data_IF_324938443177
#
_entry.id   IF_324938443177
#
_cell.length_a   1.000
_cell.length_b   1.000
_cell.length_c   1.000
_cell.angle_alpha   90.00
_cell.angle_beta   90.00
_cell.angle_gamma   90.00
#
_symmetry.space_group_name_H-M   'P 1'
#
loop_
_entity.id
_entity.type
_entity.pdbx_description
1 polymer ?
#
# COMPACT_ATOMS: atom_id res chain seq x y z
N UNK A 1 3.83 24.21 -10.00
CA UNK A 1 3.07 23.97 -9.06
C UNK A 1 3.30 22.57 -8.11
N UNK A 2 3.40 21.24 -9.29
CA UNK A 2 3.45 20.07 -8.93
C UNK A 2 4.62 19.77 -7.58
N UNK A 3 5.82 20.49 -7.56
CA UNK A 3 6.57 20.29 -6.40
C UNK A 3 5.63 20.71 -5.70
N UNK A 4 5.59 21.70 -4.58
CA UNK A 4 4.43 21.83 -3.54
C UNK A 4 3.49 21.07 -3.42
N UNK A 5 2.29 20.34 -3.69
CA UNK A 5 1.81 19.15 -3.91
C UNK A 5 2.42 17.99 -3.37
N UNK A 6 3.62 18.21 -3.53
CA UNK A 6 4.96 16.51 -3.44
C UNK A 6 5.04 17.05 -1.76
N UNK A 7 5.81 18.26 -1.30
CA UNK A 7 5.68 18.53 0.49
C UNK A 7 4.77 18.93 0.83
N UNK A 8 3.65 18.71 0.67
CA UNK A 8 2.62 19.02 1.02
C UNK A 8 1.63 17.60 1.55
N UNK A 9 1.61 17.08 0.57
CA UNK A 9 1.69 15.31 1.01
C UNK A 9 2.91 15.06 1.46
N UNK A 10 4.16 15.20 1.72
CA UNK A 10 5.76 14.91 2.60
C UNK A 10 5.05 14.83 3.96
N UNK A 11 4.70 15.96 3.57
CA UNK A 11 4.46 16.89 5.11
C UNK A 11 3.41 16.52 6.29
N UNK A 12 2.39 15.57 5.19
CA UNK A 12 1.26 14.94 5.83
C UNK A 12 1.51 13.49 6.31
N UNK A 13 2.17 12.99 5.46
CA UNK A 13 2.82 11.96 5.52
C UNK A 13 3.82 11.79 6.99
N UNK A 14 4.56 12.63 6.67
CA UNK A 14 5.60 12.71 8.28
C UNK A 14 4.43 12.69 9.44
N UNK A 15 3.54 13.81 9.42
CA UNK A 15 2.65 13.83 10.71
C UNK A 15 2.06 12.66 10.60
N UNK A 16 1.80 12.11 9.99
CA UNK A 16 0.85 10.88 9.91
C UNK A 16 2.14 9.39 10.38
N UNK A 17 3.28 9.51 11.18
CA UNK A 17 4.04 8.87 10.82
C UNK A 17 4.10 7.77 9.86
N UNK A 18 3.85 7.69 8.36
CA UNK A 18 3.57 7.21 7.11
C UNK A 18 5.22 7.25 6.70
N UNK A 19 5.81 6.42 7.21
CA UNK A 19 7.19 6.55 7.00
C UNK A 19 7.48 6.34 5.21
N UNK A 20 6.94 5.10 5.22
CA UNK A 20 7.14 4.72 3.80
C UNK A 20 6.73 5.51 2.30
N UNK A 21 5.36 5.79 3.05
CA UNK A 21 4.68 6.58 2.01
C UNK A 21 5.19 8.41 1.97
N UNK A 22 5.53 8.81 2.93
CA UNK A 22 7.02 10.19 2.94
C UNK A 22 7.96 9.77 1.60
N UNK A 23 8.87 8.81 2.31
CA UNK A 23 9.74 8.11 0.92
C UNK A 23 9.05 8.28 -0.31
N UNK A 24 8.54 7.24 -0.78
CA UNK A 24 7.81 7.50 -1.90
C UNK A 24 7.09 8.77 -2.41
N UNK A 25 6.83 9.68 -1.31
CA UNK A 25 6.25 10.78 -1.77
C UNK A 25 7.56 11.95 -2.35
N UNK A 26 8.80 11.75 -1.85
CA UNK A 26 10.15 12.60 -2.01
C UNK A 26 10.40 11.72 -3.13
N UNK A 27 10.38 10.63 -3.17
CA UNK A 27 11.21 9.86 -4.70
C UNK A 27 10.28 10.61 -5.76
N UNK A 28 9.34 11.44 -5.83
CA UNK A 28 8.24 12.11 -7.05
C UNK A 28 9.46 12.95 -7.39
N UNK A 29 9.80 13.44 -6.13
CA UNK A 29 10.50 14.78 -6.53
C UNK A 29 12.16 14.38 -6.67
N UNK A 30 12.82 13.68 -6.29
CA UNK A 30 13.66 12.92 -7.23
C UNK A 30 13.87 12.90 -8.49
N UNK A 31 12.82 12.64 -8.98
CA UNK A 31 12.81 11.72 -10.28
C UNK A 31 12.63 13.15 -11.16
N UNK A 32 12.39 14.09 -11.08
CA UNK A 32 12.64 15.10 -11.68
C UNK A 32 13.64 15.77 -11.69
N UNK A 33 14.88 15.43 -11.21
CA UNK A 33 16.12 15.94 -10.94
C UNK A 33 17.11 15.07 -11.65
N UNK A 34 18.33 15.47 -12.27
CA UNK A 34 19.38 15.11 -13.03
C UNK A 34 20.28 15.02 -12.87
N UNK A 35 21.26 13.84 -13.16
CA UNK A 35 22.54 13.59 -12.39
C UNK A 35 23.65 14.68 -13.05
N UNK A 36 23.39 15.64 -13.69
CA UNK A 36 24.26 16.77 -14.19
C UNK A 36 24.60 17.64 -12.78
N UNK A 37 25.88 17.57 -12.36
CA UNK A 37 26.33 18.68 -11.68
C UNK A 37 26.80 19.74 -11.97
N UNK A 38 26.70 20.51 -13.15
CA UNK A 38 26.72 21.80 -13.87
C UNK A 38 25.30 22.26 -13.69
N UNK A 39 23.89 21.80 -13.93
CA UNK A 39 22.46 22.14 -13.87
C UNK A 39 22.36 22.90 -12.42
N UNK A 40 22.52 23.96 -12.99
CA UNK A 40 21.53 25.07 -11.53
C UNK A 40 20.47 24.35 -11.05
N UNK A 41 19.92 24.72 -9.73
CA UNK A 41 18.77 24.56 -9.77
C UNK A 41 17.02 25.55 -9.78
N UNK A 42 16.35 25.48 -10.33
CA UNK A 42 15.21 26.51 -10.26
C UNK A 42 14.57 26.57 -8.92
N UNK A 43 14.46 27.84 -8.67
CA UNK A 43 14.20 28.69 -7.40
C UNK A 43 12.52 27.63 -7.16
N UNK A 44 11.94 26.59 -7.68
CA UNK A 44 10.82 26.05 -7.85
C UNK A 44 11.05 24.50 -6.68
N UNK A 45 12.42 24.34 -6.68
CA UNK A 45 12.78 22.83 -5.84
C UNK A 45 13.41 23.07 -4.60
N UNK A 46 13.34 24.21 -4.85
CA UNK A 46 14.00 24.96 -2.86
C UNK A 46 12.70 25.49 -2.14
N UNK A 47 12.16 26.21 -3.08
CA UNK A 47 11.01 27.04 -2.43
C UNK A 47 10.16 26.20 -1.03
N UNK A 48 9.71 25.42 -1.40
CA UNK A 48 8.97 23.97 -0.58
C UNK A 48 9.86 23.62 0.00
N UNK A 49 11.04 23.30 -0.07
CA UNK A 49 12.16 22.20 0.94
C UNK A 49 12.74 23.30 2.24
N UNK A 50 12.47 22.93 3.57
CA UNK A 50 13.02 24.03 4.67
C UNK A 50 14.46 23.15 5.00
N UNK A 51 15.11 22.23 4.53
CA UNK A 51 16.49 21.32 4.99
C UNK A 51 17.34 21.83 3.68
N UNK A 52 16.73 21.73 2.31
CA UNK A 52 17.60 21.71 1.30
C UNK A 52 18.00 23.21 0.86
N UNK A 53 18.05 24.08 1.75
CA UNK A 53 17.96 25.28 1.36
C UNK A 53 19.41 26.39 0.82
N UNK A 54 20.56 25.18 0.97
CA UNK A 54 21.83 25.16 1.18
C UNK A 54 22.32 24.66 -0.81
N UNK A 55 21.55 24.17 -1.12
CA UNK A 55 22.14 23.39 -1.98
C UNK A 55 21.61 24.18 -3.99
N UNK A 56 22.75 23.94 -4.54
CA UNK A 56 22.98 24.79 -5.34
C UNK A 56 22.48 23.87 -7.10
N UNK A 57 22.77 22.59 -7.07
CA UNK A 57 22.84 21.74 -8.35
C UNK A 57 21.68 20.81 -8.36
N UNK A 58 21.34 20.35 -9.20
CA UNK A 58 20.11 19.31 -9.49
C UNK A 58 21.06 17.74 -8.99
N UNK A 59 22.32 17.44 -9.16
CA UNK A 59 22.80 16.31 -8.51
C UNK A 59 23.10 16.43 -6.90
N UNK A 60 23.25 17.57 -6.16
CA UNK A 60 23.62 17.63 -5.05
C UNK A 60 21.91 17.74 -4.01
N UNK A 61 20.82 18.00 -4.99
CA UNK A 61 19.80 17.96 -4.37
C UNK A 61 19.13 16.65 -4.39
N UNK A 62 19.35 15.78 -5.37
CA UNK A 62 19.14 14.44 -5.46
C UNK A 62 19.82 13.35 -4.56
N UNK A 63 21.23 13.75 -4.59
CA UNK A 63 21.70 13.09 -3.52
C UNK A 63 21.36 13.36 -2.45
N UNK A 64 21.02 14.74 -1.33
CA UNK A 64 20.46 14.88 -0.29
C UNK A 64 18.55 14.27 -0.25
N UNK A 65 18.07 14.31 -1.67
CA UNK A 65 16.57 13.78 -1.28
C UNK A 65 16.80 12.26 -1.12
N UNK A 66 17.63 11.70 -2.10
CA UNK A 66 17.80 10.14 -1.70
C UNK A 66 18.45 9.68 -0.04
N UNK A 67 19.46 10.69 0.20
CA UNK A 67 19.79 10.65 2.11
C UNK A 67 18.42 9.85 2.67
N UNK A 68 17.56 11.15 2.53
CA UNK A 68 16.52 11.43 3.41
C UNK A 68 15.30 10.31 3.11
N UNK A 69 15.09 10.16 1.92
CA UNK A 69 14.18 9.09 1.51
C UNK A 69 15.03 7.22 1.93
N UNK A 70 16.56 7.39 2.49
CA UNK A 70 17.04 6.09 2.92
C UNK A 70 16.79 5.80 3.59
N UNK A 71 16.63 7.24 5.28
CA UNK A 71 16.38 7.16 6.26
C UNK A 71 15.38 6.80 6.65
N UNK A 72 13.85 7.38 5.99
CA UNK A 72 12.39 7.02 5.65
C UNK A 72 11.98 5.71 5.34
N UNK A 73 12.62 4.96 4.81
CA UNK A 73 12.65 3.95 4.62
C UNK A 73 13.01 2.76 5.47
N UNK A 74 14.33 3.31 5.88
CA UNK A 74 14.84 2.33 6.97
C UNK A 74 14.19 2.53 8.33
N UNK A 75 13.29 3.64 8.53
CA UNK A 75 12.40 3.93 9.95
C UNK A 75 11.25 3.37 9.14
N UNK A 76 10.50 2.87 8.50
CA UNK A 76 9.94 2.26 7.81
C UNK A 76 9.80 0.97 7.54
N UNK A 77 10.89 0.23 8.03
CA UNK A 77 11.28 -1.14 7.56
C UNK A 77 11.59 -1.93 6.42
N UNK A 78 11.31 -0.77 5.82
CA UNK A 78 11.08 -1.31 3.55
C UNK A 78 12.84 -1.21 3.51
N UNK A 79 13.26 -2.14 3.89
CA UNK A 79 15.26 -2.33 3.58
C UNK A 79 14.91 -2.81 2.34
N UNK A 80 14.40 -3.32 1.70
CA UNK A 80 14.20 -3.68 -0.30
C UNK A 80 14.10 -2.36 -0.94
N UNK A 81 13.68 -1.22 -0.69
CA UNK A 81 13.57 -0.12 -1.12
C UNK A 81 14.97 0.43 -0.90
N UNK A 82 15.85 0.48 0.56
CA UNK A 82 16.57 1.16 0.85
C UNK A 82 17.96 0.66 0.04
N UNK A 83 18.06 -0.69 -0.16
CA UNK A 83 19.11 -1.37 -1.22
C UNK A 83 18.56 -1.06 -2.42
N UNK A 84 18.02 -0.64 -3.09
CA UNK A 84 17.89 0.13 -4.36
C UNK A 84 18.24 1.39 -4.67
N UNK A 85 17.48 2.41 -3.28
CA UNK A 85 18.09 3.65 -3.07
C UNK A 85 19.56 3.75 -3.12
N UNK A 86 20.13 2.92 -2.67
CA UNK A 86 21.37 2.93 -1.82
C UNK A 86 22.76 2.24 -3.21
N UNK A 87 21.94 1.33 -3.97
CA UNK A 87 22.79 1.19 -4.83
C UNK A 87 22.47 1.79 -6.25
N UNK A 88 22.06 3.37 -6.26
CA UNK A 88 21.39 4.66 -7.38
C UNK A 88 22.95 5.34 -6.58
N UNK A 89 22.64 5.75 -5.65
CA UNK A 89 23.27 6.14 -4.85
C UNK A 89 25.11 6.31 -5.06
N UNK A 90 25.42 4.61 -4.55
CA UNK A 90 26.80 4.29 -4.52
C UNK A 90 27.64 4.62 -5.98
N UNK A 91 26.75 4.25 -7.75
CA UNK A 91 27.42 4.33 -8.78
C UNK A 91 27.59 6.10 -9.01
N UNK A 92 26.97 7.27 -8.44
CA UNK A 92 27.29 8.55 -8.24
C UNK A 92 28.15 8.65 -7.06
N UNK A 93 28.24 8.43 -6.06
CA UNK A 93 29.65 8.97 -4.99
C UNK A 93 30.76 7.98 -5.64
N UNK A 94 30.82 6.89 -6.10
CA UNK A 94 32.10 6.56 -6.97
C UNK A 94 32.36 7.22 -8.37
N UNK A 95 31.44 7.66 -8.89
CA UNK A 95 31.68 8.72 -10.07
C UNK A 95 32.31 9.98 -10.21
N UNK A 96 31.49 10.50 -8.53
CA UNK A 96 32.06 11.78 -7.70
C UNK A 96 33.43 11.58 -6.54
N UNK A 97 33.88 10.29 -6.60
CA UNK A 97 35.22 9.96 -6.12
C UNK A 97 34.56 10.85 -4.17
N UNK A 98 33.40 10.64 -3.98
CA UNK A 98 33.18 10.75 -2.79
C UNK A 98 32.76 9.94 -1.85
N UNK A 99 34.38 8.91 -1.45
CA UNK A 99 34.06 7.80 -0.59
C UNK A 99 33.65 7.75 0.35
N UNK A 100 33.80 9.01 1.15
CA UNK A 100 32.95 9.20 2.73
C UNK A 100 31.55 8.84 2.80
N UNK A 101 31.23 9.56 1.83
CA UNK A 101 29.73 9.11 1.67
C UNK A 101 28.90 7.30 0.99
N UNK A 102 29.81 7.31 0.47
CA UNK A 102 30.05 5.85 0.49
C UNK A 102 30.01 4.80 1.45
N UNK A 103 31.17 5.58 2.09
CA UNK A 103 31.15 4.26 3.69
C UNK A 103 29.93 4.31 4.65
N UNK A 104 29.30 5.48 4.92
CA UNK A 104 28.18 5.64 4.92
C UNK A 104 26.95 4.86 4.86
N UNK A 105 26.77 4.60 3.53
CA UNK A 105 25.77 3.86 3.06
C UNK A 105 25.52 2.39 3.36
N UNK A 106 26.69 2.03 3.25
CA UNK A 106 26.87 0.70 3.94
C UNK A 106 26.58 0.18 4.69
N UNK A 107 26.46 0.99 5.98
CA UNK A 107 25.69 0.92 7.55
C UNK A 107 24.46 0.46 7.20
N UNK A 108 23.87 0.98 6.45
CA UNK A 108 22.07 0.96 5.95
C UNK A 108 21.80 -0.27 6.10
N UNK A 109 22.91 -0.88 4.98
CA UNK A 109 22.94 -2.36 4.03
C UNK A 109 22.92 -3.36 5.23
N UNK A 110 23.37 -3.38 6.15
CA UNK A 110 23.54 -4.31 7.15
C UNK A 110 22.70 -4.84 7.64
N UNK A 111 21.66 -3.71 8.63
CA UNK A 111 20.39 -4.58 9.38
C UNK A 111 19.05 -5.15 8.76
N UNK A 112 19.70 -5.50 7.54
CA UNK A 112 17.98 -6.24 7.05
C UNK A 112 17.55 -7.60 8.01
N UNK A 113 18.25 -8.14 8.87
CA UNK A 113 17.84 -9.33 9.60
C UNK A 113 16.80 -8.74 10.89
N UNK A 114 16.10 -7.99 10.72
CA UNK A 114 15.03 -7.33 11.77
C UNK A 114 14.04 -7.99 11.47
N UNK A 115 13.37 -8.09 12.16
CA UNK A 115 11.52 -9.01 12.29
C UNK A 115 10.75 -7.78 12.15
N UNK A 116 10.17 -8.25 10.77
CA UNK A 116 8.68 -6.89 10.64
C UNK A 116 7.69 -8.07 11.29
N UNK A 117 6.49 -6.82 10.88
CA UNK A 117 5.13 -6.78 11.58
C UNK A 117 4.49 -7.37 10.25
N UNK A 118 3.53 -8.20 10.13
CA UNK A 118 3.15 -8.71 8.81
C UNK A 118 1.71 -7.66 8.49
N UNK A 119 1.57 -7.59 7.32
CA UNK A 119 0.78 -6.47 6.58
C UNK A 119 -0.46 -6.65 6.48
N UNK A 120 -1.38 -5.88 6.83
CA UNK A 120 -2.91 -6.50 6.61
C UNK A 120 -3.64 -5.44 5.55
N UNK A 121 -4.34 -5.94 4.78
CA UNK A 121 -5.25 -5.17 3.91
C UNK A 121 -6.84 -4.96 4.40
N UNK A 122 -7.15 -3.91 3.80
CA UNK A 122 -8.86 -3.56 3.90
C UNK A 122 -8.95 -3.23 3.10
N UNK A 123 -10.20 -4.00 2.06
CA UNK A 123 -11.25 -3.32 1.44
C UNK A 123 -12.34 -2.21 2.15
N UNK A 124 -11.87 -0.98 1.57
CA UNK A 124 -12.98 -0.23 2.08
C UNK A 124 -14.11 0.47 0.65
N UNK A 125 -15.80 -0.02 0.60
CA UNK A 125 -16.50 0.67 -0.33
C UNK A 125 -17.42 1.68 0.43
N UNK A 126 -17.44 2.82 -0.38
CA UNK A 126 -18.43 4.02 0.34
C UNK A 126 -19.47 4.42 -1.07
N UNK A 127 -20.46 4.25 -0.70
CA UNK A 127 -21.84 4.61 -1.07
C UNK A 127 -22.78 5.33 -1.22
N UNK A 128 -23.31 6.04 -1.71
CA UNK A 128 -24.49 7.20 -1.92
C UNK A 128 -23.83 8.28 -2.15
N UNK A 129 -24.94 9.04 -2.60
CA UNK A 129 -25.02 10.06 -3.24
C UNK A 129 -24.51 11.43 -3.32
N UNK A 130 -24.49 11.46 -2.02
CA UNK A 130 -23.93 12.75 -0.93
C UNK A 130 -22.58 12.41 -0.99
N UNK A 131 -21.34 11.73 -1.25
CA UNK A 131 -20.10 11.81 -0.98
C UNK A 131 -19.81 12.38 -2.11
N UNK A 132 -18.35 13.38 -2.15
CA UNK A 132 -17.58 13.75 -2.78
C UNK A 132 -17.27 12.81 -4.21
N UNK A 133 -17.21 13.41 -5.10
CA UNK A 133 -17.08 13.13 -6.63
C UNK A 133 -16.26 11.47 -6.50
N UNK A 134 -15.21 11.63 -5.81
CA UNK A 134 -14.24 11.09 -5.80
C UNK A 134 -14.34 9.46 -4.80
N UNK A 135 -15.18 9.51 -4.19
CA UNK A 135 -15.79 8.84 -2.77
C UNK A 135 -16.70 8.09 -3.18
N UNK A 136 -17.86 8.81 -3.75
CA UNK A 136 -18.87 7.99 -4.32
C UNK A 136 -18.58 6.64 -5.59
N UNK A 137 -19.55 5.96 -4.78
CA UNK A 137 -19.34 4.84 -5.60
C UNK A 137 -18.30 4.18 -5.61
N UNK A 138 -17.14 4.27 -4.80
CA UNK A 138 -15.62 4.10 -4.66
C UNK A 138 -14.99 3.29 -4.26
N UNK A 139 -14.69 2.07 -4.49
CA UNK A 139 -13.94 0.91 -3.46
C UNK A 139 -12.17 1.41 -3.54
N UNK A 140 -12.01 1.12 -2.66
CA UNK A 140 -10.12 1.70 -2.20
C UNK A 140 -10.22 0.12 -1.36
N UNK A 141 -8.39 -0.18 -1.66
CA UNK A 141 -7.74 -0.87 -0.76
C UNK A 141 -6.80 -0.06 0.07
N UNK A 142 -7.07 -0.30 1.31
CA UNK A 142 -6.41 0.64 2.61
C UNK A 142 -4.93 -0.68 2.97
N UNK A 143 -3.79 -0.03 3.10
CA UNK A 143 -2.65 -1.09 3.88
C UNK A 143 -3.13 -0.11 4.91
N UNK A 144 -2.83 -1.46 6.16
CA UNK A 144 -3.29 -1.49 7.97
C UNK A 144 -1.67 -0.67 8.05
N UNK A 145 -2.15 0.18 9.60
CA UNK A 145 -1.00 0.36 10.69
C UNK A 145 -0.10 -0.95 11.07
N UNK A 146 0.81 -1.11 11.30
CA UNK A 146 1.11 -2.18 12.52
C UNK A 146 0.54 -2.72 13.11
N UNK A 147 -0.13 -3.88 13.64
CA UNK A 147 -1.05 -4.71 14.02
C UNK A 147 -2.60 -3.57 14.61
N UNK A 148 -3.04 -3.14 13.35
CA UNK A 148 -4.00 -2.55 13.31
C UNK A 148 -5.43 -3.21 13.14
N UNK A 149 -6.35 -3.91 13.86
CA UNK A 149 -7.50 -4.42 13.74
C UNK A 149 -8.94 -3.99 12.61
N UNK A 150 -9.40 -4.75 11.82
CA UNK A 150 -10.56 -4.60 11.46
C UNK A 150 -11.31 -3.57 12.40
N UNK A 151 -11.39 -3.87 13.79
CA UNK A 151 -12.49 -3.10 14.80
C UNK A 151 -11.95 -1.44 14.66
N UNK A 152 -10.74 -1.40 14.71
CA UNK A 152 -10.12 -0.13 14.67
C UNK A 152 -10.21 0.83 13.59
N UNK A 153 -10.17 0.26 12.51
CA UNK A 153 -10.31 0.55 10.90
C UNK A 153 -11.91 1.01 10.96
N UNK A 154 -12.66 0.19 11.14
CA UNK A 154 -14.10 0.79 11.85
C UNK A 154 -14.15 1.95 12.41
N UNK A 155 -14.03 1.82 13.48
CA UNK A 155 -13.96 3.45 14.12
C UNK A 155 -13.42 4.65 13.89
N UNK A 156 -11.75 4.14 13.18
CA UNK A 156 -11.52 5.41 12.13
C UNK A 156 -12.20 6.03 11.42
N UNK A 157 -12.51 5.14 10.42
CA UNK A 157 -13.76 5.40 9.64
C UNK A 157 -15.02 6.43 9.85
N UNK A 158 -15.78 5.15 11.45
CA UNK A 158 -16.95 6.25 11.90
C UNK A 158 -16.51 7.52 11.98
N UNK A 159 -15.04 7.83 12.72
CA UNK A 159 -14.89 9.29 13.03
C UNK A 159 -14.59 10.06 12.12
N UNK A 160 -14.05 9.68 10.91
CA UNK A 160 -14.12 10.67 9.38
C UNK A 160 -15.36 10.85 8.87
N UNK A 161 -16.72 9.91 9.13
CA UNK A 161 -17.78 9.76 8.49
C UNK A 161 -18.96 9.22 9.56
N UNK A 162 -18.71 10.93 10.67
CA UNK A 162 -20.12 10.17 11.49
C UNK A 162 -21.70 9.68 11.28
N UNK A 163 -21.74 10.18 10.27
CA UNK A 163 -23.33 9.98 9.30
C UNK A 163 -23.54 8.84 8.21
N UNK A 164 -22.27 7.91 8.58
CA UNK A 164 -22.48 6.68 7.65
C UNK A 164 -22.39 6.00 8.29
N UNK A 165 -23.62 4.62 7.46
CA UNK A 165 -24.06 3.29 8.09
C UNK A 165 -22.65 2.36 7.71
N UNK A 166 -22.44 1.62 8.65
CA UNK A 166 -21.47 0.73 8.68
C UNK A 166 -21.98 -0.55 8.27
N UNK A 167 -21.70 -0.81 6.73
CA UNK A 167 -22.67 -1.96 6.35
C UNK A 167 -21.84 -3.70 6.74
N UNK A 168 -22.25 -4.54 6.79
CA UNK A 168 -21.59 -5.78 7.10
C UNK A 168 -21.02 -6.27 6.16
N UNK A 169 -19.88 -6.52 6.34
CA UNK A 169 -18.92 -7.72 4.51
C UNK A 169 -19.74 -8.10 3.90
N UNK A 170 -21.05 -8.86 4.61
CA UNK A 170 -21.46 -10.20 3.69
C UNK A 170 -22.67 -9.66 3.54
N UNK A 171 -22.91 -8.06 3.57
CA UNK A 171 -24.06 -7.54 2.85
C UNK A 171 -23.95 -7.07 1.22
N UNK A 172 -24.76 -7.26 0.43
CA UNK A 172 -24.21 -7.34 -1.38
C UNK A 172 -24.69 -5.51 -1.40
N UNK A 173 -23.91 -4.98 -1.92
CA UNK A 173 -24.14 -3.80 -2.68
C UNK A 173 -24.97 -3.65 -3.88
N UNK A 174 -26.36 -3.12 -3.41
CA UNK A 174 -27.11 -2.50 -4.75
C UNK A 174 -27.36 -1.72 -4.80
N UNK A 175 -28.25 -1.29 -5.70
CA UNK A 175 -28.20 -0.34 -6.35
C UNK A 175 -29.33 1.35 -5.19
N UNK A 176 -29.58 0.76 -4.86
CA UNK A 176 -30.21 1.63 -3.77
C UNK A 176 -29.50 2.23 -2.51
N UNK A 177 -28.21 1.49 -2.05
CA UNK A 177 -26.62 1.90 -1.74
C UNK A 177 -26.30 2.71 -2.16
N UNK A 178 -26.12 2.74 -3.74
CA UNK A 178 -25.55 3.64 -4.67
C UNK A 178 -26.51 4.91 -4.95
N UNK A 179 -27.46 5.07 -4.76
CA UNK A 179 -28.18 6.08 -5.23
C UNK A 179 -29.02 6.68 -4.13
N UNK A 180 -28.74 5.99 -3.18
CA UNK A 180 -29.13 6.69 -1.80
C UNK A 180 -28.64 8.16 -1.16
N UNK A 181 -29.52 8.87 -0.50
CA UNK A 181 -29.17 9.81 -0.06
C UNK A 181 -28.44 9.84 1.16
N UNK A 182 -28.54 8.42 1.65
CA UNK A 182 -27.45 8.27 2.90
C UNK A 182 -26.21 7.87 2.57
N UNK A 183 -24.96 7.97 3.23
CA UNK A 183 -23.84 7.27 3.11
C UNK A 183 -23.47 5.90 3.63
N UNK A 184 -23.43 5.02 3.23
CA UNK A 184 -22.79 3.71 3.38
C UNK A 184 -21.42 3.17 3.11
N UNK A 185 -20.81 2.96 4.30
CA UNK A 185 -19.16 2.54 4.28
C UNK A 185 -19.45 1.05 4.81
N UNK A 186 -18.69 0.46 3.33
CA UNK A 186 -18.67 -1.53 4.26
C UNK A 186 -16.88 -1.52 4.27
N UNK A 187 -16.29 -2.50 4.99
CA UNK A 187 -15.04 -2.77 5.45
C UNK A 187 -14.73 -3.77 5.99
N UNK A 188 -13.61 -4.42 4.82
CA UNK A 188 -13.16 -6.02 5.14
C UNK A 188 -12.09 -6.21 5.10
N UNK A 189 -11.79 -7.15 5.44
CA UNK A 189 -10.19 -7.72 5.25
C UNK A 189 -9.58 -8.29 4.21
N UNK A 190 -8.95 -8.32 3.07
CA UNK A 190 -8.56 -8.79 1.90
C UNK A 190 -7.04 -9.27 2.19
N UNK A 191 -7.00 -10.47 1.48
CA UNK A 191 -5.80 -11.07 0.90
C UNK A 191 -5.04 -10.63 0.01
N UNK A 192 -3.48 -10.36 0.09
CA UNK A 192 -2.52 -10.24 -0.73
C UNK A 192 -2.65 -11.07 -1.92
N UNK A 193 -2.29 -11.28 -2.87
CA UNK A 193 -2.00 -12.10 -3.54
C UNK A 193 -0.62 -11.83 -4.60
N UNK A 194 0.56 -12.67 -3.92
CA UNK A 194 1.26 -12.69 -4.34
C UNK A 194 1.91 -13.05 -5.93
N UNK A 195 2.72 -12.98 -6.77
CA UNK A 195 3.59 -13.77 -7.63
C UNK A 195 4.80 -14.22 -6.96
N UNK A 196 5.28 -15.09 -6.48
CA UNK A 196 6.40 -15.63 -6.26
C UNK A 196 7.23 -16.03 -7.50
N UNK A 197 6.19 -17.27 -7.95
CA UNK A 197 6.78 -17.84 -8.86
C UNK A 197 7.38 -17.29 -9.88
N UNK A 198 6.77 -15.65 -10.41
CA UNK A 198 6.90 -15.35 -11.88
C UNK A 198 8.12 -14.59 -11.24
N UNK A 199 8.15 -14.27 -9.75
CA UNK A 199 9.07 -12.95 -9.50
C UNK A 199 11.29 -13.93 -9.15
N UNK A 200 10.36 -14.75 -8.63
CA UNK A 200 11.62 -15.81 -7.89
C UNK A 200 12.09 -16.87 -8.80
N UNK A 201 11.07 -17.37 -10.01
CA UNK A 201 11.31 -19.00 -10.39
C UNK A 201 11.53 -19.94 -9.08
N UNK A 202 12.77 -21.04 -9.46
CA UNK A 202 12.86 -21.94 -8.70
C UNK A 202 14.03 -21.87 -7.47
N UNK A 203 14.53 -20.40 -7.56
CA UNK A 203 15.50 -19.74 -6.56
C UNK A 203 15.24 -20.14 -5.19
N UNK A 204 16.22 -21.03 -3.87
CA UNK A 204 15.79 -21.51 -2.72
C UNK A 204 16.36 -19.39 -2.06
N UNK A 205 14.84 -18.88 -1.51
CA UNK A 205 15.00 -17.85 -1.42
C UNK A 205 14.39 -17.77 -0.02
N UNK A 206 15.34 -16.83 1.44
CA UNK A 206 15.01 -17.17 2.21
C UNK A 206 13.94 -16.65 3.12
N UNK A 207 12.67 -17.53 3.99
CA UNK A 207 11.48 -17.30 3.88
C UNK A 207 11.60 -15.64 4.72
N UNK A 208 11.83 -15.29 5.34
CA UNK A 208 11.95 -13.78 5.81
C UNK A 208 11.79 -12.81 4.34
N UNK A 209 12.62 -12.99 3.36
CA UNK A 209 12.43 -12.05 2.57
C UNK A 209 11.04 -12.32 1.80
N UNK A 210 10.90 -13.80 1.31
CA UNK A 210 9.35 -14.31 1.09
C UNK A 210 8.19 -13.37 1.57
N UNK A 211 8.09 -13.87 2.73
CA UNK A 211 7.26 -12.97 3.69
C UNK A 211 6.99 -11.50 3.55
N UNK A 212 8.25 -11.11 2.96
CA UNK A 212 7.83 -9.25 2.64
C UNK A 212 7.11 -9.47 1.49
N UNK A 213 8.06 -9.96 0.14
CA UNK A 213 6.93 -9.76 -1.15
C UNK A 213 5.69 -10.68 -1.25
N UNK A 214 5.48 -11.32 -0.02
CA UNK A 214 3.98 -12.18 0.21
C UNK A 214 2.98 -10.53 0.25
N UNK A 215 3.04 -9.77 1.25
CA UNK A 215 2.37 -8.95 1.82
C UNK A 215 2.73 -7.27 1.14
N UNK A 216 3.89 -6.69 0.58
CA UNK A 216 4.62 -5.66 -0.14
C UNK A 216 4.98 -5.62 -1.75
N UNK A 217 4.64 -5.29 -2.17
CA UNK A 217 4.81 -4.67 -3.75
C UNK A 217 3.79 -5.33 -4.38
N UNK A 218 2.53 -5.64 -3.99
CA UNK A 218 1.39 -6.19 -3.90
C UNK A 218 0.72 -5.42 -4.86
N UNK A 219 -0.35 -5.18 -5.82
CA UNK A 219 -1.51 -4.73 -6.37
C UNK A 219 -2.59 -5.61 -6.93
N UNK A 220 -2.30 -7.41 -6.26
CA UNK A 220 -3.85 -8.10 -6.65
C UNK A 220 -4.67 -8.66 -5.14
N UNK A 221 -5.83 -8.73 -4.93
CA UNK A 221 -6.42 -8.60 -3.93
C UNK A 221 -7.36 -9.73 -4.06
N UNK A 222 -7.78 -10.33 -2.88
CA UNK A 222 -8.62 -11.59 -2.86
C UNK A 222 -9.86 -11.36 -1.48
N UNK A 223 -10.88 -11.77 -1.44
CA UNK A 223 -11.61 -11.94 -0.32
C UNK A 223 -12.73 -13.37 -0.89
N UNK A 224 -13.02 -13.91 0.26
CA UNK A 224 -14.08 -14.68 0.42
C UNK A 224 -15.74 -14.31 1.37
N UNK A 225 -16.28 -14.51 0.30
CA UNK A 225 -17.69 -14.05 1.22
C UNK A 225 -18.33 -15.51 1.25
N UNK A 226 -18.99 -15.53 2.48
CA UNK A 226 -19.71 -16.66 2.94
C UNK A 226 -21.19 -16.21 2.82
N UNK A 227 -22.40 -17.15 2.45
CA UNK A 227 -23.49 -16.85 2.56
C UNK A 227 -24.50 -18.14 2.83
N UNK A 228 -25.52 -17.67 3.64
CA UNK A 228 -26.63 -19.11 3.66
C UNK A 228 -27.97 -18.79 2.97
N UNK A 229 -28.29 -19.89 1.83
CA UNK A 229 -29.11 -19.73 1.19
C UNK A 229 -30.26 -20.14 2.27
N UNK A 230 -31.43 -18.76 1.79
CA UNK A 230 -32.41 -18.71 2.42
C UNK A 230 -32.97 -19.84 2.26
N UNK A 231 -33.37 -20.45 1.02
CA UNK A 231 -34.30 -21.62 0.82
C UNK A 231 -33.84 -23.02 1.98
N UNK A 232 -32.77 -23.29 2.32
CA UNK A 232 -32.23 -24.44 2.63
C UNK A 232 -31.91 -24.29 4.19
N UNK A 233 -32.64 -23.43 4.73
CA UNK A 233 -32.53 -24.04 6.31
C UNK A 233 -33.33 -25.26 7.05
N UNK A 234 -33.56 -25.89 6.18
CA UNK A 234 -34.80 -27.13 6.45
C UNK A 234 -33.45 -28.31 5.99
N UNK A 235 -32.40 -28.43 5.69
CA UNK A 235 -30.94 -29.16 5.36
C UNK A 235 -30.70 -29.79 6.39
N UNK A 236 -31.05 -31.29 6.58
CA UNK A 236 -30.10 -31.84 8.08
C UNK A 236 -28.52 -31.85 8.18
N UNK A 237 -28.00 -31.41 7.47
CA UNK A 237 -26.40 -31.29 7.44
C UNK A 237 -25.78 -29.62 7.46
N UNK A 238 -25.46 -29.41 8.34
CA UNK A 238 -24.91 -27.68 8.60
C UNK A 238 -23.73 -27.35 7.79
N UNK A 239 -23.54 -28.33 7.31
CA UNK A 239 -22.62 -28.08 6.03
C UNK A 239 -22.75 -27.61 4.93
N UNK A 240 -23.85 -28.14 4.34
CA UNK A 240 -24.50 -27.71 2.79
C UNK A 240 -25.29 -26.38 2.73
N UNK A 241 -25.50 -25.89 3.58
CA UNK A 241 -26.14 -24.70 3.81
C UNK A 241 -25.44 -23.26 3.12
N UNK A 242 -23.93 -23.52 3.05
CA UNK A 242 -23.17 -21.79 3.13
C UNK A 242 -22.77 -22.38 1.43
N UNK A 243 -22.87 -21.18 0.73
CA UNK A 243 -22.60 -20.87 -0.69
C UNK A 243 -21.07 -19.99 -0.24
N UNK A 244 -19.92 -20.27 -1.23
CA UNK A 244 -18.72 -19.27 -0.78
C UNK A 244 -18.98 -18.28 -2.38
N UNK A 245 -18.45 -16.90 -1.91
CA UNK A 245 -18.07 -16.15 -3.31
C UNK A 245 -16.43 -15.80 -2.93
N UNK A 246 -15.88 -15.96 -3.93
CA UNK A 246 -14.47 -15.50 -3.86
C UNK A 246 -14.29 -14.44 -5.34
N UNK A 247 -13.80 -13.29 -4.24
CA UNK A 247 -13.58 -12.08 -5.29
C UNK A 247 -12.02 -11.69 -5.33
N UNK A 248 -11.84 -11.49 -6.68
CA UNK A 248 -10.61 -11.23 -6.88
C UNK A 248 -10.36 -9.39 -7.71
N UNK A 249 -9.63 -8.92 -7.45
CA UNK A 249 -9.00 -7.26 -7.96
C UNK A 249 -8.22 -6.76 -7.57
N UNK A 250 -7.94 -5.42 -8.47
CA UNK A 250 -6.50 -5.22 -8.55
C UNK A 250 -6.54 -3.67 -8.67
N UNK A 251 -5.41 -3.40 -8.14
CA UNK A 251 -5.09 -1.76 -7.75
C UNK A 251 -4.27 -1.05 -8.91
N UNK A 252 -4.44 0.15 -9.40
CA UNK A 252 -3.48 1.01 -10.46
C UNK A 252 -2.25 1.36 -10.09
N UNK A 253 -2.10 1.23 -8.43
CA UNK A 253 -0.49 1.45 -7.96
C UNK A 253 -0.21 0.35 -7.26
N UNK A 254 0.86 -0.24 -6.77
CA UNK A 254 1.53 -1.34 -6.30
C UNK A 254 1.42 -0.36 -4.41
N UNK A 255 1.02 -1.33 -3.82
CA UNK A 255 1.59 -1.36 -1.64
C UNK A 255 2.59 -1.54 -1.63
N UNK A 256 3.60 -0.43 -0.98
CA UNK A 256 3.27 0.55 -0.60
C UNK A 256 3.43 1.82 -1.76
N UNK A 257 2.59 2.81 -1.44
CA UNK A 257 3.24 3.76 -2.45
C UNK A 257 3.29 5.19 -1.37
N UNK A 258 2.50 6.41 -2.19
CA UNK A 258 2.77 8.09 -1.94
C UNK A 258 1.58 7.99 -0.47
N UNK A 259 0.65 7.07 -0.88
CA UNK A 259 -0.28 7.08 -0.20
C UNK A 259 -0.65 5.62 0.51
N UNK A 260 -1.52 5.52 1.79
CA UNK A 260 -1.92 4.25 1.69
C UNK A 260 -3.24 3.63 1.35
N UNK A 261 -3.55 4.25 1.00
CA UNK A 261 -5.02 3.54 0.03
C UNK A 261 -4.97 3.91 -1.33
N UNK A 262 -5.25 2.67 -2.25
CA UNK A 262 -5.52 3.30 -3.49
C UNK A 262 -7.29 2.65 -4.11
N UNK A 263 -7.49 3.54 -5.29
CA UNK A 263 -8.47 2.99 -5.75
C UNK A 263 -8.22 1.69 -5.98
N UNK A 264 -9.43 0.58 -6.02
CA UNK A 264 -9.72 -0.84 -6.40
C UNK A 264 -10.01 -0.58 -7.41
N UNK A 265 -9.90 -1.28 -8.51
CA UNK A 265 -10.56 -1.48 -10.21
C UNK A 265 -11.85 -2.83 -9.87
N UNK A 266 -12.17 -2.94 -11.09
CA UNK A 266 -12.89 -3.99 -11.15
C UNK A 266 -12.53 -5.37 -10.34
N UNK A 267 -13.92 -6.13 -9.94
CA UNK A 267 -13.63 -7.32 -9.38
C UNK A 267 -13.86 -8.52 -10.11
N UNK A 268 -13.47 -9.63 -10.39
CA UNK A 268 -13.43 -10.84 -10.68
C UNK A 268 -14.60 -11.72 -9.53
N UNK A 269 -15.03 -12.30 -9.78
CA UNK A 269 -16.65 -13.30 -8.89
C UNK A 269 -16.22 -14.58 -9.61
N UNK A 270 -16.10 -15.65 -8.86
CA UNK A 270 -15.79 -16.92 -8.76
C UNK A 270 -16.99 -17.43 -7.93
N UNK A 271 -17.97 -18.36 -7.83
CA UNK A 271 -19.00 -18.97 -7.04
C UNK A 271 -18.46 -20.21 -6.76
N UNK A 272 -18.28 -20.73 -5.72
CA UNK A 272 -17.93 -21.84 -5.45
C UNK A 272 -19.21 -23.04 -4.54
N UNK A 273 -19.66 -24.33 -4.71
CA UNK A 273 -20.37 -24.70 -3.52
C UNK A 273 -19.64 -25.27 -3.22
N UNK A 274 -20.01 -25.40 -1.40
CA UNK A 274 -19.17 -26.05 -0.18
C UNK A 274 -18.34 -27.23 -0.45
N UNK A 275 -19.11 -28.18 -1.14
CA UNK A 275 -18.46 -29.60 -1.23
C UNK A 275 -16.79 -29.34 -2.04
N UNK A 276 -16.64 -28.36 -2.41
CA UNK A 276 -15.41 -27.78 -2.80
C UNK A 276 -14.44 -27.16 -2.23
N UNK A 277 -14.79 -26.85 -1.23
CA UNK A 277 -14.23 -25.50 -0.02
C UNK A 277 -12.86 -26.83 0.30
N UNK A 278 -13.29 -27.78 0.94
CA UNK A 278 -12.58 -28.67 1.54
C UNK A 278 -11.34 -29.08 1.04
N UNK A 279 -11.15 -28.89 -0.07
CA UNK A 279 -10.07 -29.58 -1.42
C UNK A 279 -9.23 -28.92 -1.50
N UNK A 280 -9.71 -26.99 -1.13
CA UNK A 280 -8.92 -25.95 -2.04
C UNK A 280 -8.06 -25.63 -0.61
N UNK A 281 -8.64 -25.46 0.38
CA UNK A 281 -7.80 -24.90 1.45
C UNK A 281 -7.15 -25.62 2.12
N UNK A 282 -7.12 -27.25 2.44
CA UNK A 282 -6.39 -27.91 2.73
C UNK A 282 -4.96 -28.34 2.39
N UNK A 283 -4.87 -27.74 0.99
CA UNK A 283 -3.40 -28.19 0.18
C UNK A 283 -2.41 -27.27 0.60
N UNK A 284 -2.44 -26.78 1.80
CA UNK A 284 -1.00 -26.19 1.94
C UNK A 284 -0.29 -27.12 3.32
N UNK A 285 0.49 -28.38 2.42
CA UNK A 285 1.34 -28.72 2.80
C UNK A 285 2.71 -28.38 2.15
#
# INVERSE_FOLDING_TARGET
MYVKYIYQLYEMNVRLQNKIEAGHTLMLHAKLLDWDPDKNLEEVHLKYSRIHQTVKTHDQLKKQLLSDIIQLFDEGDAWEKVIKVCKELQIQYEQSFEYDNLTRLYVHIMDASKQRFEQEYFRIGCYGIVLHDFLQNQVFVYRSEPGQRLSDVREKLQTIFPHSILLDPTTNIEEHHRRSISQYVQVQVVQPISDEKARFGNRNIPEAILQYYRSNEIRRFTYTRLFVHEDDRDATSDIAQFSAEKYEFSTALLLPNTTRWVPAGSSTKVTYNFIFINLIEFNVF
#
